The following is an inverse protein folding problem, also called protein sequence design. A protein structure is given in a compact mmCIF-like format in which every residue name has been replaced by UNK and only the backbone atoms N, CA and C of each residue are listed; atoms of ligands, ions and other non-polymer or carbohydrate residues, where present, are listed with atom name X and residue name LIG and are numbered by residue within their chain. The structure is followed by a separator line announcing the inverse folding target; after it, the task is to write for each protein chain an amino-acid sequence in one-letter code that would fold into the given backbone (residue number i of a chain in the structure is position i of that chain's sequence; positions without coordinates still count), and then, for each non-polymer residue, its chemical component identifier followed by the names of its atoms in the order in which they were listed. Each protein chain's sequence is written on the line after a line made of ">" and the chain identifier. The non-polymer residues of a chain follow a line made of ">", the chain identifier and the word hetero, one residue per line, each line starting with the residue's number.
data_IF_370670581999
#
_entry.id   IF_370670581999
#
_cell.length_a   1.000
_cell.length_b   1.000
_cell.length_c   1.000
_cell.angle_alpha   90.00
_cell.angle_beta   90.00
_cell.angle_gamma   90.00
#
_symmetry.space_group_name_H-M   'P 1'
#
loop_
_entity.id
_entity.type
_entity.pdbx_description
1 polymer ?
#
# COMPACT_ATOMS: atom_id res chain seq x y z
N UNK A 1 25.39 -1.89 0.00
CA UNK A 1 24.92 -0.74 -0.37
C UNK A 1 23.71 -0.13 0.09
N UNK A 2 23.21 0.67 0.63
CA UNK A 2 22.05 1.83 0.71
C UNK A 2 21.64 1.95 -0.50
N UNK A 3 21.02 1.32 -1.06
CA UNK A 3 20.07 2.05 -2.29
C UNK A 3 19.43 3.18 -2.36
N UNK A 4 19.60 4.22 -2.64
CA UNK A 4 18.79 5.48 -2.71
C UNK A 4 17.40 5.11 -3.35
N UNK A 5 16.81 6.14 -2.65
CA UNK A 5 15.34 5.97 -2.57
C UNK A 5 14.92 6.59 -3.20
N UNK A 6 13.68 6.22 -4.89
CA UNK A 6 13.14 6.80 -5.81
C UNK A 6 13.05 8.02 -5.42
N UNK A 7 12.63 8.69 -6.33
CA UNK A 7 11.96 10.55 -6.19
C UNK A 7 10.79 10.80 -5.63
N UNK A 8 10.00 9.41 -5.96
CA UNK A 8 8.50 8.98 -5.54
C UNK A 8 8.21 8.34 -4.28
N UNK A 9 9.00 7.68 -3.83
CA UNK A 9 9.41 6.83 -2.32
C UNK A 9 9.83 8.09 -1.50
N UNK A 10 10.97 9.35 -1.93
CA UNK A 10 10.91 9.95 -1.13
C UNK A 10 9.68 11.17 -0.70
N UNK A 11 9.20 11.24 -1.84
CA UNK A 11 8.24 12.12 -1.41
C UNK A 11 7.20 11.48 -0.45
N UNK A 12 6.69 10.51 -0.57
CA UNK A 12 5.96 9.69 0.18
C UNK A 12 6.32 9.45 1.44
N UNK A 13 7.73 9.34 1.43
CA UNK A 13 8.78 9.94 3.44
C UNK A 13 8.27 10.83 3.90
N UNK A 14 8.56 12.06 3.07
CA UNK A 14 8.30 13.35 3.33
C UNK A 14 6.55 13.79 3.84
N UNK A 15 5.49 12.73 2.77
CA UNK A 15 4.44 12.58 3.60
C UNK A 15 4.21 12.69 4.84
N UNK A 16 4.53 10.80 4.71
CA UNK A 16 4.37 9.93 6.18
C UNK A 16 4.83 11.01 7.17
N UNK A 17 5.95 11.69 7.04
CA UNK A 17 6.73 12.39 8.34
C UNK A 17 5.87 13.59 8.46
N UNK A 18 5.05 14.25 7.76
CA UNK A 18 4.44 15.42 8.27
C UNK A 18 3.42 14.85 8.54
N UNK A 19 2.24 13.60 7.52
CA UNK A 19 1.50 13.30 8.57
C UNK A 19 1.01 12.48 9.74
N UNK A 20 1.95 11.47 10.27
CA UNK A 20 1.94 10.90 11.34
C UNK A 20 3.50 10.46 12.22
N UNK A 21 2.92 10.55 13.57
CA UNK A 21 4.47 10.51 14.71
C UNK A 21 5.06 9.01 14.00
N UNK A 22 6.02 9.00 14.19
CA UNK A 22 7.29 8.35 14.77
C UNK A 22 6.95 6.79 14.56
N UNK A 23 6.42 6.85 15.67
CA UNK A 23 5.73 4.98 15.86
C UNK A 23 4.59 4.78 14.94
N UNK A 24 3.93 5.38 14.15
CA UNK A 24 2.95 4.96 13.26
C UNK A 24 3.99 5.07 11.79
N UNK A 25 4.01 6.15 11.19
CA UNK A 25 4.89 5.73 10.09
C UNK A 25 6.09 4.88 9.67
N UNK A 26 7.04 4.01 11.23
CA UNK A 26 7.37 3.32 11.01
C UNK A 26 7.36 1.96 11.30
N UNK A 27 5.86 1.53 11.53
CA UNK A 27 5.20 0.49 12.20
C UNK A 27 5.15 -0.30 10.71
N UNK A 28 6.41 -1.30 10.44
CA UNK A 28 5.74 -2.26 9.06
C UNK A 28 4.49 -3.01 9.59
N UNK A 29 4.24 -3.49 10.54
CA UNK A 29 2.78 -4.25 10.53
C UNK A 29 1.66 -3.30 9.58
N UNK A 30 1.49 -2.14 10.27
CA UNK A 30 0.47 -1.20 10.18
C UNK A 30 0.78 -0.62 8.40
N UNK A 31 2.07 -0.50 7.55
CA UNK A 31 2.27 -0.04 6.64
C UNK A 31 1.74 -1.42 5.47
N UNK A 32 2.41 -3.05 6.13
CA UNK A 32 1.90 -3.83 5.48
C UNK A 32 0.24 -3.94 5.35
N UNK A 33 -0.40 -3.37 6.37
CA UNK A 33 -2.13 -3.78 5.99
C UNK A 33 -2.31 -2.73 5.20
N UNK A 34 -2.34 -1.58 5.53
CA UNK A 34 -2.40 -0.18 4.48
C UNK A 34 -2.29 -0.97 3.09
N UNK A 35 -0.79 -1.38 2.88
CA UNK A 35 -0.90 -1.82 1.52
C UNK A 35 -1.92 -3.09 0.96
N UNK A 36 -1.92 -3.88 2.01
CA UNK A 36 -2.76 -4.91 1.45
C UNK A 36 -4.17 -4.90 1.25
N UNK A 37 -4.52 -3.80 1.64
CA UNK A 37 -6.17 -3.07 1.59
C UNK A 37 -6.05 -2.33 0.53
N UNK A 38 -5.43 -1.71 0.01
CA UNK A 38 -4.90 -0.79 -1.21
C UNK A 38 -5.29 -2.16 -2.27
N UNK A 39 -4.63 -2.81 -2.19
CA UNK A 39 -4.08 -3.82 -2.93
C UNK A 39 -4.99 -5.06 -3.32
N UNK A 40 -6.05 -4.93 -2.39
CA UNK A 40 -7.29 -5.75 -2.16
C UNK A 40 -8.64 -4.73 -3.28
N UNK A 41 -8.31 -3.45 -2.82
CA UNK A 41 -9.21 -2.37 -3.52
C UNK A 41 -9.07 -2.29 -4.88
N UNK A 42 -7.69 -2.58 -5.07
CA UNK A 42 -7.25 -2.29 -6.93
C UNK A 42 -7.62 -3.74 -7.15
N UNK A 43 -7.70 -4.99 -6.74
CA UNK A 43 -8.12 -5.99 -7.28
C UNK A 43 -9.41 -6.18 -7.72
N UNK A 44 -10.27 -5.55 -6.44
CA UNK A 44 -11.61 -5.76 -6.77
C UNK A 44 -12.10 -4.50 -7.49
N UNK A 45 -11.60 -3.33 -8.02
CA UNK A 45 -11.54 -2.67 -8.86
C UNK A 45 -11.61 -3.27 -10.57
N UNK A 46 -10.86 -4.46 -10.51
CA UNK A 46 -10.93 -5.18 -11.64
C UNK A 46 -11.41 -6.12 -11.64
N UNK A 47 -12.39 -6.00 -10.88
CA UNK A 47 -13.29 -7.02 -11.12
C UNK A 47 -13.03 -8.59 -10.77
N UNK A 48 -11.56 -8.71 -9.57
CA UNK A 48 -11.70 -10.28 -8.79
C UNK A 48 -12.88 -9.90 -7.48
N UNK A 49 -12.87 -11.51 -6.93
CA UNK A 49 -14.23 -11.85 -6.34
C UNK A 49 -13.37 -11.74 -5.56
N UNK A 50 -14.52 -11.71 -4.11
CA UNK A 50 -13.84 -12.23 -2.70
C UNK A 50 -13.25 -13.62 -2.79
N UNK A 51 -13.75 -14.37 -3.57
CA UNK A 51 -13.46 -15.95 -3.65
C UNK A 51 -12.57 -16.10 -4.28
N UNK A 52 -12.23 -15.27 -5.31
CA UNK A 52 -10.96 -15.35 -6.19
C UNK A 52 -9.39 -14.87 -4.85
N UNK A 53 -10.12 -13.80 -4.42
CA UNK A 53 -8.82 -12.89 -3.55
C UNK A 53 -8.76 -14.35 -2.13
N UNK A 54 -9.85 -15.03 -1.71
CA UNK A 54 -9.52 -15.96 -0.48
C UNK A 54 -8.62 -17.26 -1.27
N UNK A 55 -8.83 -17.65 -2.27
CA UNK A 55 -7.94 -18.67 -2.49
C UNK A 55 -6.38 -18.15 -3.01
N UNK A 56 -5.96 -16.97 -3.50
CA UNK A 56 -4.77 -16.38 -3.40
C UNK A 56 -4.28 -16.34 -1.88
N UNK A 57 -4.86 -16.05 -1.16
CA UNK A 57 -4.32 -16.20 0.33
C UNK A 57 -4.00 -17.45 0.87
N UNK A 58 -5.12 -18.54 0.51
CA UNK A 58 -4.67 -19.45 0.74
C UNK A 58 -3.20 -20.41 -0.01
N UNK A 59 -3.39 -20.13 -1.19
CA UNK A 59 -2.32 -20.39 -2.28
C UNK A 59 -0.70 -19.79 -1.42
N UNK A 60 -1.09 -18.48 -1.29
CA UNK A 60 0.45 -17.79 -0.57
C UNK A 60 0.96 -18.06 0.36
N UNK A 61 -0.26 -17.84 1.62
CA UNK A 61 -0.09 -18.52 2.66
C UNK A 61 0.42 -19.97 3.15
N UNK A 62 0.10 -20.95 2.26
CA UNK A 62 0.40 -22.64 2.21
C UNK A 62 2.34 -22.78 1.66
N UNK A 63 2.93 -21.71 0.88
CA UNK A 63 4.05 -21.40 0.54
C UNK A 63 5.23 -21.17 1.86
N UNK A 64 6.41 -21.29 1.30
CA UNK A 64 7.36 -20.46 2.40
C UNK A 64 7.72 -19.12 2.31
N UNK A 65 7.71 -18.59 3.51
CA UNK A 65 7.78 -17.03 3.22
C UNK A 65 8.93 -16.73 2.56
N UNK A 66 8.57 -15.79 1.50
CA UNK A 66 9.57 -15.34 0.39
C UNK A 66 10.52 -14.25 1.40
N UNK A 67 11.33 -13.34 0.34
CA UNK A 67 12.73 -12.32 0.93
C UNK A 67 11.78 -10.63 0.52
N UNK A 68 11.68 -10.08 1.65
CA UNK A 68 10.76 -8.54 1.32
C UNK A 68 11.10 -8.42 0.20
N UNK A 69 12.66 -8.08 -0.10
CA UNK A 69 13.07 -7.42 -1.18
C UNK A 69 12.62 -8.08 -2.59
N UNK A 70 12.58 -9.65 -2.62
CA UNK A 70 12.54 -10.43 -3.47
C UNK A 70 10.53 -9.82 -4.13
N UNK A 71 9.96 -9.83 -2.81
CA UNK A 71 8.46 -9.81 -2.93
C UNK A 71 8.31 -8.46 -3.26
N UNK A 72 8.61 -7.51 -3.03
CA UNK A 72 8.22 -5.96 -3.42
C UNK A 72 8.95 -5.79 -4.83
N UNK A 73 9.44 -6.87 -5.35
CA UNK A 73 10.14 -6.71 -6.90
C UNK A 73 8.51 -7.69 -7.76
N UNK A 74 8.28 -8.54 -6.86
CA UNK A 74 7.27 -9.14 -7.53
C UNK A 74 5.86 -8.31 -7.79
N UNK A 75 5.90 -7.16 -7.19
CA UNK A 75 4.31 -6.76 -6.48
C UNK A 75 4.90 -5.58 -7.81
N UNK A 76 6.14 -4.71 -8.15
CA UNK A 76 5.69 -3.67 -8.71
C UNK A 76 5.82 -4.37 -10.80
N UNK A 77 6.09 -5.81 -10.95
CA UNK A 77 6.15 -6.44 -11.58
C UNK A 77 4.83 -6.53 -12.00
N UNK A 78 4.24 -6.93 -11.36
CA UNK A 78 2.53 -7.31 -11.37
C UNK A 78 1.76 -6.22 -11.69
N UNK A 79 1.66 -5.17 -10.73
CA UNK A 79 0.94 -3.79 -10.61
C UNK A 79 1.21 -3.11 -12.27
N UNK A 80 2.35 -2.96 -12.70
CA UNK A 80 2.89 -2.38 -14.27
C UNK A 80 2.10 -3.44 -14.72
N UNK A 81 2.13 -4.78 -15.11
CA UNK A 81 1.25 -5.10 -15.66
C UNK A 81 -0.49 -5.18 -15.32
N UNK A 82 -0.59 -5.16 -14.72
CA UNK A 82 -2.23 -4.93 -14.61
C UNK A 82 -2.31 -3.30 -14.96
N UNK A 83 -1.34 -2.66 -14.65
CA UNK A 83 -2.05 -1.02 -15.12
C UNK A 83 -2.10 -0.66 -16.64
N UNK A 84 -0.95 -1.59 -17.33
CA UNK A 84 -0.76 -1.83 -18.36
C UNK A 84 -2.10 -2.40 -19.20
N UNK A 85 -2.76 -3.63 -18.63
CA UNK A 85 -4.10 -4.12 -18.68
C UNK A 85 -5.18 -3.11 -18.81
N UNK A 86 -4.86 -2.76 -17.99
CA UNK A 86 -6.04 -1.46 -17.38
C UNK A 86 -6.10 -0.36 -18.43
N UNK A 87 -4.84 0.08 -18.78
CA UNK A 87 -4.83 1.56 -19.76
C UNK A 87 -4.84 2.67 -18.90
N UNK A 88 -3.71 2.30 -17.34
CA UNK A 88 -3.66 2.99 -16.38
C UNK A 88 -2.04 3.66 -16.35
N UNK A 89 -1.95 4.77 -16.11
CA UNK A 89 -0.28 5.47 -15.98
C UNK A 89 -0.27 5.50 -14.57
N UNK A 90 0.67 4.48 -13.85
CA UNK A 90 0.44 3.86 -12.35
C UNK A 90 1.49 5.38 -11.88
N UNK A 91 2.19 5.73 -12.96
CA UNK A 91 2.92 7.17 -11.93
C UNK A 91 2.38 8.41 -11.84
N UNK A 92 1.83 8.28 -12.92
CA UNK A 92 0.46 9.55 -12.62
C UNK A 92 -0.50 8.73 -11.21
N UNK A 93 -0.81 7.95 -11.51
CA UNK A 93 -1.86 7.78 -10.55
C UNK A 93 -1.57 7.37 -9.19
N UNK A 94 -0.14 7.00 -8.94
CA UNK A 94 0.43 7.45 -7.41
C UNK A 94 0.74 8.56 -7.44
N UNK A 95 1.26 9.42 -8.42
CA UNK A 95 1.43 11.02 -7.76
C UNK A 95 -0.05 11.78 -7.59
N UNK A 96 -1.14 11.58 -8.15
CA UNK A 96 -2.36 12.38 -8.26
C UNK A 96 -2.70 11.60 -6.74
N UNK A 97 -2.62 10.65 -5.93
CA UNK A 97 -3.24 9.63 -4.74
C UNK A 97 -2.31 10.57 -3.78
N UNK A 98 -1.01 10.49 -4.13
CA UNK A 98 -0.31 11.49 -2.73
C UNK A 98 -0.47 12.42 -2.81
N UNK A 99 -0.63 13.78 -3.90
CA UNK A 99 -1.13 15.24 -3.81
C UNK A 99 -2.65 14.68 -2.91
N UNK A 100 -3.80 14.21 -3.56
CA UNK A 100 -4.77 14.30 -2.95
C UNK A 100 -4.38 13.79 -1.03
N UNK A 101 -3.72 13.24 -0.56
CA UNK A 101 -3.20 12.59 0.58
C UNK A 101 -2.68 13.64 1.38
N UNK A 102 -2.16 14.78 0.90
CA UNK A 102 -1.71 15.87 1.18
C UNK A 102 -3.03 16.79 1.14
N UNK A 103 -3.56 17.34 0.46
CA UNK A 103 -4.65 18.05 0.82
C UNK A 103 -6.05 17.56 1.81
N UNK A 104 -5.57 16.20 2.19
CA UNK A 104 -6.83 15.56 3.39
C UNK A 104 -6.09 15.15 3.96
N UNK A 105 -4.15 15.69 4.62
CA UNK A 105 -3.43 15.46 5.53
C UNK A 105 -4.41 15.25 6.91
N UNK A 106 -5.28 16.57 7.18
CA UNK A 106 -5.97 16.54 8.61
C UNK A 106 -6.89 15.80 8.99
N UNK A 107 -7.95 15.18 7.87
CA UNK A 107 -8.69 13.94 7.74
C UNK A 107 -7.97 12.85 8.17
N UNK A 108 -6.78 12.44 7.60
CA UNK A 108 -6.05 11.33 7.66
C UNK A 108 -5.15 11.33 9.26
N UNK A 109 -5.33 12.46 9.93
CA UNK A 109 -4.49 12.65 11.22
C UNK A 109 -5.91 12.12 12.30
N UNK A 110 -7.17 12.67 11.99
CA UNK A 110 -8.48 12.58 12.88
C UNK A 110 -8.66 11.92 12.85
N UNK A 111 -8.77 10.26 11.97
CA UNK A 111 -8.86 8.93 11.17
C UNK A 111 -7.85 8.53 12.28
N UNK A 112 -6.57 8.67 12.12
CA UNK A 112 -5.60 8.02 12.65
C UNK A 112 -5.88 8.01 14.35
N UNK A 113 -6.19 8.90 14.89
CA UNK A 113 -6.23 9.20 16.38
C UNK A 113 -7.08 8.54 16.61
N UNK A 114 -8.20 8.25 15.95
CA UNK A 114 -9.77 7.66 16.71
C UNK A 114 -9.64 5.90 15.90
N UNK A 115 -8.13 5.67 15.69
CA UNK A 115 -8.62 4.04 15.73
C UNK A 115 -8.33 3.40 17.04
N UNK A 116 -8.71 2.01 17.15
CA UNK A 116 -8.61 1.33 17.96
C UNK A 116 -6.98 0.79 17.84
N UNK A 117 -6.52 0.63 19.30
CA UNK A 117 -5.23 -0.17 19.18
C UNK A 117 -5.26 -1.53 19.14
N UNK A 118 -4.42 -2.10 17.29
CA UNK A 118 -3.99 -3.95 17.59
C UNK A 118 -5.21 -4.06 16.51
N UNK A 119 -6.58 -3.62 15.89
CA UNK A 119 -6.79 -3.91 14.59
C UNK A 119 -6.46 -3.25 13.44
N UNK A 120 -6.42 -4.76 12.36
CA UNK A 120 -5.98 -3.87 10.95
C UNK A 120 -7.38 -3.38 10.15
N UNK A 121 -8.57 -3.44 10.30
CA UNK A 121 -9.55 -3.54 10.03
C UNK A 121 -10.47 -1.47 11.40
N UNK A 122 -10.74 -0.85 10.10
CA UNK A 122 -11.92 0.43 11.52
C UNK A 122 -12.57 -0.22 11.69
N UNK A 123 -12.89 0.02 12.60
CA UNK A 123 -14.35 0.07 13.14
C UNK A 123 -15.58 0.65 13.41
#
# INVERSE_FOLDING_TARGET
>A
MSSELSSYQRRVEQWLDACFPPAVRSNRAERTHRFLEEALELAQANGCSRDDALALVEYVFGRPVGRPDEEVGGVMVTLAGLCSASGINMDDAGHRELERNWDRIETIRAKQQAKPHGSPLPQ
#
